data_IF_468496217236
#
_entry.id   IF_468496217236
#
_cell.length_a   1.000
_cell.length_b   1.000
_cell.length_c   1.000
_cell.angle_alpha   90.00
_cell.angle_beta   90.00
_cell.angle_gamma   90.00
#
_symmetry.space_group_name_H-M   'P 1'
#
loop_
_entity.id
_entity.type
_entity.pdbx_description
1 polymer ?
#
# COMPACT_ATOMS: atom_id res chain seq x y z
N UNK A 1 -24.00 -5.82 8.53
CA UNK A 1 -24.30 -5.10 7.30
C UNK A 1 -23.27 -3.47 7.53
N UNK A 2 -22.54 -3.30 6.28
CA UNK A 2 -21.75 -2.13 6.45
C UNK A 2 -22.45 -0.50 6.87
N UNK A 3 -21.69 0.08 7.44
CA UNK A 3 -22.39 2.13 7.58
C UNK A 3 -23.04 2.64 6.57
N UNK A 4 -23.94 2.73 6.66
CA UNK A 4 -25.01 3.72 5.67
C UNK A 4 -23.66 4.77 4.77
N UNK A 5 -23.41 5.14 5.87
CA UNK A 5 -22.17 6.80 6.11
C UNK A 5 -21.12 6.25 6.10
N UNK A 6 -20.16 6.25 4.91
CA UNK A 6 -18.48 5.86 5.45
C UNK A 6 -17.71 6.81 6.30
N UNK A 7 -16.38 6.27 6.82
CA UNK A 7 -15.90 7.01 7.97
C UNK A 7 -14.95 7.45 6.49
N UNK A 8 -14.64 8.93 6.54
CA UNK A 8 -13.39 9.76 5.37
C UNK A 8 -12.39 10.23 6.04
N UNK A 9 -10.86 10.44 5.42
CA UNK A 9 -10.47 11.37 5.59
C UNK A 9 -10.17 12.38 3.86
N UNK A 10 -9.23 13.02 3.54
CA UNK A 10 -8.78 13.36 2.50
C UNK A 10 -7.70 14.45 3.06
N UNK A 11 -6.95 14.52 1.95
CA UNK A 11 -5.50 15.62 1.81
C UNK A 11 -5.72 15.38 0.26
N UNK A 12 -4.63 16.75 -0.13
CA UNK A 12 -4.50 17.28 -1.00
C UNK A 12 -2.54 16.76 -1.56
N UNK A 13 -2.81 16.32 -2.64
CA UNK A 13 -1.30 16.44 -3.19
C UNK A 13 -0.47 17.59 -3.65
N UNK A 14 0.64 17.68 -3.71
CA UNK A 14 1.06 19.35 -3.99
C UNK A 14 0.78 19.91 -5.15
N UNK A 15 0.07 18.93 -6.13
CA UNK A 15 -0.74 19.63 -7.49
C UNK A 15 -1.75 20.20 -7.11
N UNK A 16 -2.32 20.17 -5.70
CA UNK A 16 -3.74 19.77 -5.46
C UNK A 16 -4.34 19.51 -5.96
N UNK A 17 -4.67 18.20 -6.29
CA UNK A 17 -5.53 17.20 -6.41
C UNK A 17 -5.86 16.59 -5.62
N UNK A 18 -7.11 16.41 -4.82
CA UNK A 18 -7.52 16.11 -3.60
C UNK A 18 -7.61 14.16 -3.87
N UNK A 19 -7.04 13.40 -2.73
CA UNK A 19 -6.84 11.97 -2.55
C UNK A 19 -8.01 11.81 -1.59
N UNK A 20 -8.81 10.99 -1.57
CA UNK A 20 -10.43 10.48 -0.62
C UNK A 20 -10.09 8.89 0.04
N UNK A 21 -9.79 8.98 1.21
CA UNK A 21 -9.63 7.57 1.78
C UNK A 21 -10.97 7.38 2.48
N UNK A 22 -11.87 6.36 1.97
CA UNK A 22 -12.87 6.01 2.73
C UNK A 22 -12.94 4.28 3.73
N UNK A 23 -13.59 4.01 4.31
CA UNK A 23 -14.04 3.15 4.82
C UNK A 23 -15.42 2.77 5.94
N UNK A 24 -15.23 1.59 6.34
CA UNK A 24 -16.81 0.97 6.86
C UNK A 24 -18.21 0.97 5.86
N UNK A 25 -17.89 0.65 4.74
CA UNK A 25 -19.02 1.25 3.97
C UNK A 25 -18.71 -0.33 3.06
N UNK A 26 -17.63 -0.10 2.77
CA UNK A 26 -17.42 -1.48 1.74
C UNK A 26 -16.73 -2.84 2.34
N UNK A 27 -16.80 -4.27 2.09
CA UNK A 27 -16.33 -5.55 2.33
C UNK A 27 -16.16 -5.23 4.42
N UNK A 28 -17.24 -4.95 4.96
CA UNK A 28 -17.26 -4.64 6.32
C UNK A 28 -17.16 -6.34 7.68
N UNK A 29 -16.95 -7.64 6.58
CA UNK A 29 -16.62 -8.95 6.94
C UNK A 29 -14.76 -8.79 7.02
N UNK A 30 -14.20 -8.21 5.89
CA UNK A 30 -12.46 -7.79 6.81
C UNK A 30 -12.28 -7.12 7.30
N UNK A 31 -10.90 -7.90 8.07
CA UNK A 31 -10.17 -7.09 9.08
C UNK A 31 -10.08 -5.60 8.61
N UNK A 32 -9.75 -5.28 7.97
CA UNK A 32 -9.54 -3.71 7.29
C UNK A 32 -10.30 -3.82 5.72
N UNK A 33 -10.55 -2.48 5.26
CA UNK A 33 -11.01 -2.38 3.95
C UNK A 33 -11.18 -0.88 3.65
N UNK A 34 -10.96 -0.55 2.67
CA UNK A 34 -10.66 0.78 2.44
C UNK A 34 -10.69 1.29 0.91
N UNK A 35 -11.16 2.08 0.08
CA UNK A 35 -11.52 2.96 -0.62
C UNK A 35 -10.59 3.82 -1.19
N UNK A 36 -9.65 4.03 -1.56
CA UNK A 36 -9.24 5.89 -2.20
C UNK A 36 -9.30 6.10 -3.35
N UNK A 37 -9.56 7.34 -3.42
CA UNK A 37 -9.81 7.94 -4.61
C UNK A 37 -9.21 9.01 -5.12
N UNK A 38 -9.02 9.19 -6.48
CA UNK A 38 -8.25 10.22 -6.58
C UNK A 38 -8.31 10.63 -8.20
N UNK A 39 -9.25 11.79 -7.75
CA UNK A 39 -10.00 11.97 -9.47
C UNK A 39 -11.35 11.11 -9.85
N UNK A 40 -11.09 10.40 -10.96
CA UNK A 40 -11.81 9.04 -11.13
C UNK A 40 -11.52 8.28 -10.64
N UNK A 41 -9.54 7.42 -10.91
CA UNK A 41 -9.04 6.69 -10.20
C UNK A 41 -9.73 6.24 -8.78
N UNK A 42 -10.07 5.14 -8.12
CA UNK A 42 -10.45 4.62 -7.71
C UNK A 42 -10.09 2.70 -7.00
N UNK A 43 -9.10 2.62 -6.28
CA UNK A 43 -8.51 1.74 -5.38
C UNK A 43 -8.80 1.13 -4.49
N UNK A 44 -9.74 -0.14 -4.46
CA UNK A 44 -10.10 -0.73 -3.68
C UNK A 44 -9.19 -1.58 -2.94
N UNK A 45 -8.80 -1.92 -1.58
CA UNK A 45 -7.74 -2.83 -0.80
C UNK A 45 -8.79 -3.41 0.31
N UNK A 46 -8.56 -4.42 0.51
CA UNK A 46 -9.41 -5.23 1.75
C UNK A 46 -7.86 -6.17 2.34
N UNK A 47 -7.84 -6.05 3.62
CA UNK A 47 -6.94 -7.31 4.39
C UNK A 47 -7.67 -8.35 5.06
N UNK A 48 -6.93 -9.27 5.38
CA UNK A 48 -7.71 -10.09 5.82
C UNK A 48 -6.57 -10.98 6.37
N UNK A 49 -6.39 -11.28 7.61
CA UNK A 49 -5.38 -12.04 8.74
C UNK A 49 -6.20 -13.21 9.68
N UNK A 50 -5.40 -14.21 9.21
CA UNK A 50 -5.91 -15.51 10.18
C UNK A 50 -5.81 -14.95 11.85
N UNK A 51 -6.83 -15.30 12.59
CA UNK A 51 -6.58 -15.24 14.14
C UNK A 51 -5.38 -16.03 14.71
N UNK A 52 -5.17 -17.27 14.38
CA UNK A 52 -4.09 -18.10 14.36
C UNK A 52 -2.88 -18.43 13.42
N UNK A 53 -1.64 -18.87 13.60
CA UNK A 53 -0.78 -19.28 12.89
C UNK A 53 -1.24 -20.74 12.82
N UNK A 54 -0.88 -21.18 11.21
CA UNK A 54 -1.18 -22.48 10.76
C UNK A 54 -0.27 -23.82 11.73
N UNK A 55 -0.64 -24.73 12.25
CA UNK A 55 0.43 -25.45 12.66
C UNK A 55 1.49 -26.10 11.83
N UNK A 56 2.41 -26.09 12.44
CA UNK A 56 4.38 -25.88 11.34
C UNK A 56 4.23 -25.27 10.83
N UNK A 57 3.72 -23.79 10.83
CA UNK A 57 4.16 -22.79 9.69
C UNK A 57 5.16 -21.87 10.12
N UNK A 58 6.30 -22.77 8.92
CA UNK A 58 7.64 -22.11 9.16
C UNK A 58 8.55 -20.50 8.67
N UNK A 59 7.31 -19.87 8.51
CA UNK A 59 7.54 -18.57 7.81
C UNK A 59 6.15 -17.67 7.77
N UNK A 60 6.64 -16.29 7.97
CA UNK A 60 5.43 -15.45 7.92
C UNK A 60 4.65 -15.29 6.55
N UNK A 61 3.84 -16.10 6.43
CA UNK A 61 2.67 -16.01 4.47
C UNK A 61 1.97 -14.75 4.57
N UNK A 62 2.71 -13.75 4.02
CA UNK A 62 2.10 -12.80 3.46
C UNK A 62 2.08 -12.68 1.97
N UNK A 63 0.29 -12.47 1.37
CA UNK A 63 0.56 -12.25 0.14
C UNK A 63 -0.24 -10.74 -0.41
N UNK A 64 0.31 -10.72 -1.65
CA UNK A 64 0.00 -9.07 -1.68
C UNK A 64 -0.36 -9.46 -3.18
N UNK A 65 -2.01 -9.33 -3.90
CA UNK A 65 -2.43 -9.24 -5.52
C UNK A 65 -3.03 -7.78 -5.34
N UNK A 66 -2.27 -6.72 -6.57
CA UNK A 66 -2.73 -6.41 -7.21
C UNK A 66 -3.47 -6.54 -8.51
N UNK A 67 -4.54 -6.44 -8.60
CA UNK A 67 -5.75 -6.43 -10.10
C UNK A 67 -6.18 -5.36 -10.81
N UNK A 68 -6.01 -4.89 -12.31
CA UNK A 68 -6.88 -4.29 -12.88
C UNK A 68 -8.30 -4.94 -13.36
N UNK A 69 -9.32 -4.41 -12.61
CA UNK A 69 -10.74 -4.90 -13.53
C UNK A 69 -10.75 -4.22 -14.60
N UNK A 70 -11.03 -5.25 -15.77
CA UNK A 70 -11.15 -4.51 -17.25
C UNK A 70 -12.64 -3.68 -16.92
N UNK A 71 -13.33 -3.69 -16.03
CA UNK A 71 -14.54 -2.84 -16.17
C UNK A 71 -14.38 -1.64 -15.82
N UNK A 72 -12.81 -1.31 -14.70
CA UNK A 72 -12.26 -0.42 -14.39
C UNK A 72 -11.97 1.22 -15.50
N UNK A 73 -11.67 0.67 -16.61
CA UNK A 73 -11.56 0.92 -17.74
C UNK A 73 -12.70 1.21 -18.68
N UNK A 74 -13.94 0.35 -18.66
CA UNK A 74 -15.25 0.07 -19.40
C UNK A 74 -14.80 -1.24 -20.41
N UNK A 75 -13.64 -1.51 -20.24
CA UNK A 75 -13.59 -2.74 -21.03
C UNK A 75 -14.24 -4.21 -20.80
N UNK A 76 -14.65 -5.26 -21.80
CA UNK A 76 -14.75 -6.43 -21.73
C UNK A 76 -13.43 -7.39 -22.10
N UNK A 77 -12.65 -8.44 -20.86
CA UNK A 77 -12.41 -8.87 -21.28
C UNK A 77 -12.21 -9.53 -23.26
N UNK A 78 -10.85 -9.66 -23.52
CA UNK A 78 -10.46 -10.05 -24.70
C UNK A 78 -10.35 -11.50 -25.12
N UNK A 79 -9.99 -12.11 -23.57
CA UNK A 79 -9.35 -13.60 -23.96
C UNK A 79 -11.02 -14.42 -24.15
N UNK A 80 -10.78 -15.74 -24.62
CA UNK A 80 -11.86 -16.56 -24.77
C UNK A 80 -12.59 -16.90 -23.74
N UNK A 81 -12.35 -16.64 -22.24
CA UNK A 81 -13.55 -16.75 -21.32
C UNK A 81 -14.03 -15.36 -20.82
N UNK A 82 -13.83 -14.17 -21.40
CA UNK A 82 -14.19 -13.31 -21.18
C UNK A 82 -14.28 -12.84 -19.42
N UNK A 83 -13.50 -13.29 -19.37
CA UNK A 83 -12.67 -13.28 -17.35
C UNK A 83 -11.40 -12.66 -17.31
N UNK A 84 -11.25 -11.74 -15.87
CA UNK A 84 -9.77 -11.76 -15.42
C UNK A 84 -9.42 -13.01 -15.08
N UNK A 85 -8.07 -13.00 -15.31
CA UNK A 85 -7.03 -14.41 -15.25
C UNK A 85 -6.33 -14.44 -14.71
N UNK A 86 -4.71 -14.75 -14.41
CA UNK A 86 -3.83 -14.71 -13.87
C UNK A 86 -3.15 -12.94 -14.26
N UNK A 87 -2.44 -13.03 -13.21
CA UNK A 87 -2.04 -11.47 -13.14
C UNK A 87 -1.03 -11.18 -14.27
N UNK A 88 -1.20 -9.88 -15.02
CA UNK A 88 0.13 -9.68 -15.84
C UNK A 88 1.48 -9.08 -15.30
N UNK A 89 2.51 -9.10 -15.84
CA UNK A 89 3.66 -8.68 -15.25
C UNK A 89 3.56 -7.29 -14.72
N UNK A 90 3.29 -6.33 -15.30
CA UNK A 90 3.37 -4.98 -14.59
C UNK A 90 2.05 -5.18 -13.17
N UNK A 91 0.96 -5.86 -13.04
CA UNK A 91 0.01 -6.30 -11.74
C UNK A 91 1.15 -7.12 -11.05
N UNK A 92 1.72 -7.78 -11.18
CA UNK A 92 2.69 -8.71 -10.22
C UNK A 92 3.68 -7.34 -9.76
N UNK A 93 4.21 -6.57 -10.66
CA UNK A 93 5.72 -5.56 -10.40
C UNK A 93 4.67 -4.94 -9.19
N UNK A 94 3.65 -4.46 -9.34
CA UNK A 94 2.72 -3.45 -8.44
C UNK A 94 3.01 -4.45 -7.19
N UNK A 95 1.84 -5.04 -6.84
CA UNK A 95 2.11 -6.46 -6.02
C UNK A 95 3.65 -6.52 -5.16
N UNK A 96 4.35 -6.86 -6.19
CA UNK A 96 6.10 -6.80 -5.47
C UNK A 96 5.91 -5.29 -4.80
N UNK A 97 5.49 -3.91 -5.13
CA UNK A 97 6.57 -2.71 -4.55
C UNK A 97 5.57 -3.05 -3.70
N UNK A 98 4.24 -2.79 -3.05
CA UNK A 98 3.78 -3.02 -2.02
C UNK A 98 3.88 -4.33 -1.13
N UNK A 99 4.36 -5.49 -1.18
CA UNK A 99 4.77 -6.38 -0.53
C UNK A 99 6.36 -5.83 0.37
N UNK A 100 6.88 -5.28 -0.60
CA UNK A 100 8.24 -5.20 -0.42
C UNK A 100 7.92 -3.96 1.18
N UNK A 101 7.58 -2.79 0.99
CA UNK A 101 7.30 -2.02 1.55
C UNK A 101 6.90 -2.53 2.61
N UNK A 102 5.69 -3.56 2.69
CA UNK A 102 4.57 -3.94 3.98
C UNK A 102 5.26 -4.63 4.83
N UNK A 103 5.75 -5.81 4.07
CA UNK A 103 6.58 -6.90 5.01
C UNK A 103 7.54 -6.81 6.31
N UNK A 104 8.41 -5.89 5.89
CA UNK A 104 9.49 -5.35 7.06
C UNK A 104 8.59 -4.77 8.55
N UNK A 105 7.44 -4.32 8.68
CA UNK A 105 6.18 -4.15 9.30
C UNK A 105 5.85 -4.86 10.25
N UNK A 106 5.46 -5.80 9.87
CA UNK A 106 4.63 -7.02 10.52
C UNK A 106 6.16 -7.72 11.87
N UNK A 107 5.07 -7.81 12.92
CA UNK A 107 5.93 -7.67 14.31
C UNK A 107 7.34 -9.42 13.49
N UNK A 108 8.47 -9.65 14.66
CA UNK A 108 8.90 -10.36 14.30
C UNK A 108 8.48 -11.48 14.88
N UNK A 109 8.71 -12.85 14.28
CA UNK A 109 7.60 -14.03 14.48
C UNK A 109 5.71 -13.88 14.57
N UNK A 110 5.62 -13.17 13.51
CA UNK A 110 4.23 -12.65 13.38
C UNK A 110 4.14 -14.04 12.13
N UNK A 111 3.27 -15.02 12.64
CA UNK A 111 3.35 -16.09 11.44
C UNK A 111 1.66 -16.38 10.93
N UNK A 112 0.84 -15.23 11.07
CA UNK A 112 -0.70 -15.43 10.51
C UNK A 112 -0.97 -15.52 9.34
N UNK A 113 -1.51 -16.25 8.80
CA UNK A 113 -1.71 -16.10 7.03
C UNK A 113 -2.44 -14.37 7.05
N UNK A 114 -1.76 -13.73 6.34
CA UNK A 114 -1.98 -12.34 5.78
C UNK A 114 -2.35 -12.04 4.40
N UNK A 115 -3.20 -11.69 3.76
CA UNK A 115 -3.86 -11.72 2.12
C UNK A 115 -4.24 -10.26 2.40
N UNK A 116 -3.61 -9.24 1.89
CA UNK A 116 -3.87 -7.92 1.05
C UNK A 116 -4.07 -7.88 -0.95
N UNK A 117 -5.66 -7.72 -1.12
CA UNK A 117 -6.20 -7.81 -2.32
C UNK A 117 -6.02 -6.34 -2.57
N UNK A 118 -5.71 -5.83 -3.62
CA UNK A 118 -6.19 -4.30 -3.73
C UNK A 118 -6.65 -4.62 -5.30
N UNK A 119 -7.74 -3.60 -5.84
CA UNK A 119 -8.69 -3.74 -7.06
C UNK A 119 -8.53 -2.46 -7.59
N UNK A 120 -8.07 -1.91 -8.59
CA UNK A 120 -8.36 -1.00 -9.46
C UNK A 120 -9.82 -0.52 -10.06
N UNK A 121 -10.65 -0.41 -9.09
CA UNK A 121 -12.45 -0.51 -9.62
C UNK A 121 -12.49 0.64 -10.69
N UNK A 122 -12.07 1.53 -10.78
CA UNK A 122 -12.36 2.81 -11.86
C UNK A 122 -11.32 3.68 -12.05
N UNK A 123 -10.89 3.74 -13.32
CA UNK A 123 -9.55 4.00 -13.83
C UNK A 123 -9.25 5.53 -14.79
N UNK A 124 -8.85 6.34 -14.11
CA UNK A 124 -8.31 7.27 -15.19
C UNK A 124 -7.14 6.96 -15.98
N UNK A 125 -7.47 7.48 -16.92
CA UNK A 125 -6.30 6.94 -17.97
C UNK A 125 -4.79 7.88 -18.32
N UNK A 126 -5.21 9.25 -17.11
CA UNK A 126 -4.05 10.37 -16.84
C UNK A 126 -3.51 9.80 -15.21
N UNK A 127 -3.57 9.12 -14.64
CA UNK A 127 -3.41 9.44 -13.22
C UNK A 127 -3.20 7.74 -13.00
N UNK A 128 -1.63 7.59 -12.69
CA UNK A 128 -1.45 5.96 -12.92
C UNK A 128 -1.55 5.72 -11.67
N UNK A 129 -2.31 4.17 -11.11
CA UNK A 129 -2.75 3.95 -9.43
C UNK A 129 -1.74 2.94 -9.47
N UNK A 130 -0.34 2.73 -9.49
CA UNK A 130 0.60 2.13 -8.87
C UNK A 130 0.90 2.94 -7.89
N UNK A 131 0.75 4.05 -7.72
CA UNK A 131 1.52 5.32 -7.10
C UNK A 131 0.63 5.23 -5.36
N UNK A 132 -0.43 5.24 -5.66
CA UNK A 132 -1.18 4.71 -4.53
C UNK A 132 -1.88 3.28 -4.10
N UNK A 133 -1.32 2.35 -4.15
CA UNK A 133 -1.62 0.83 -4.15
C UNK A 133 -1.20 0.49 -2.84
N UNK A 134 -0.39 1.18 -2.50
CA UNK A 134 0.38 0.73 -0.88
C UNK A 134 -0.31 1.71 0.20
N UNK A 135 -0.77 3.51 -0.59
CA UNK A 135 -1.70 3.89 0.21
C UNK A 135 -3.29 3.35 0.59
N UNK A 136 -3.13 2.39 -0.96
CA UNK A 136 -4.58 1.85 -0.44
C UNK A 136 -4.30 0.36 0.75
N UNK A 137 -3.26 -0.09 0.80
CA UNK A 137 -2.94 -1.18 1.19
C UNK A 137 -2.63 -1.17 2.67
N UNK A 138 -1.61 -0.27 2.89
CA UNK A 138 -1.31 0.83 4.43
C UNK A 138 -2.74 1.17 4.99
N UNK A 139 -3.79 2.32 4.20
CA UNK A 139 -5.21 2.36 4.92
C UNK A 139 -6.09 1.42 5.28
N UNK A 140 -5.43 0.19 4.55
CA UNK A 140 -6.03 -0.50 5.39
C UNK A 140 -6.06 -1.60 6.41
N UNK A 141 -4.83 -1.66 6.33
CA UNK A 141 -4.06 -2.16 7.59
C UNK A 141 -4.24 -0.97 8.79
N UNK A 142 -4.27 0.09 8.43
CA UNK A 142 -4.45 1.13 9.64
C UNK A 142 -5.60 1.05 10.01
N UNK A 143 -6.82 0.72 10.00
CA UNK A 143 -8.14 0.54 10.44
C UNK A 143 -8.79 -0.80 10.45
N UNK A 144 -7.63 -1.52 10.39
CA UNK A 144 -7.74 -2.90 11.06
C UNK A 144 -7.29 -3.28 12.24
N UNK A 145 -7.46 -4.50 13.09
CA UNK A 145 -6.72 -4.30 14.33
C UNK A 145 -5.73 -5.71 14.35
N UNK A 146 -5.21 -5.70 12.90
CA UNK A 146 -4.17 -6.32 12.46
C UNK A 146 -2.46 -5.63 13.26
N UNK A 147 -1.77 -6.17 13.57
CA UNK A 147 -0.63 -5.45 14.31
C UNK A 147 0.23 -5.26 13.34
N UNK A 148 0.52 -4.43 12.77
CA UNK A 148 1.38 -3.41 11.89
C UNK A 148 2.46 -2.06 12.16
N UNK A 149 3.43 -2.01 12.37
CA UNK A 149 3.92 -1.00 12.43
C UNK A 149 4.29 0.51 11.72
N UNK A 150 3.05 0.33 10.49
CA UNK A 150 2.93 1.80 9.83
C UNK A 150 2.20 2.50 10.46
N UNK A 151 1.40 3.41 9.29
CA UNK A 151 1.53 2.99 8.36
C UNK A 151 2.48 3.49 7.73
N UNK A 152 2.56 2.94 6.07
CA UNK A 152 3.03 3.29 4.94
C UNK A 152 2.67 4.39 4.30
N UNK A 153 3.28 5.16 2.91
CA UNK A 153 2.72 5.45 2.10
C UNK A 153 3.67 5.19 0.78
N UNK A 154 3.46 5.61 -0.63
CA UNK A 154 4.02 5.17 -1.62
C UNK A 154 3.62 6.51 -2.44
N UNK A 155 5.12 7.20 -3.09
CA UNK A 155 4.62 8.13 -3.65
C UNK A 155 5.48 7.73 -5.24
N UNK A 156 5.47 8.22 -6.74
CA UNK A 156 5.99 8.75 -7.40
C UNK A 156 6.52 9.72 -7.40
N UNK A 157 8.02 10.00 -7.75
CA UNK A 157 8.79 11.04 -8.08
C UNK A 157 9.09 11.42 -9.54
N UNK A 158 9.13 12.01 -9.97
CA UNK A 158 9.43 12.24 -11.35
C UNK A 158 10.23 13.68 -11.50
N UNK A 159 11.36 13.72 -11.93
CA UNK A 159 11.98 14.85 -12.50
C UNK A 159 11.89 15.31 -14.47
N UNK A 160 10.85 16.26 -14.09
CA UNK A 160 10.80 16.84 -15.18
C UNK A 160 10.48 18.22 -15.91
N UNK A 161 11.72 18.28 -16.62
CA UNK A 161 12.47 20.01 -17.49
C UNK A 161 13.09 20.44 -16.03
N UNK A 162 13.02 19.80 -15.41
CA UNK A 162 14.59 20.06 -14.19
C UNK A 162 13.53 20.33 -12.56
N UNK A 163 12.20 20.49 -12.94
CA UNK A 163 11.74 20.55 -11.75
C UNK A 163 11.38 18.60 -10.70
N UNK A 164 10.81 18.77 -9.68
CA UNK A 164 10.87 17.05 -8.90
C UNK A 164 8.97 17.27 -8.71
N UNK A 165 8.79 16.82 -9.32
CA UNK A 165 6.67 16.35 -9.15
C UNK A 165 6.43 15.06 -8.60
N UNK A 166 5.81 15.02 -7.34
CA UNK A 166 4.69 14.03 -6.73
C UNK A 166 3.81 13.80 -7.70
N UNK A 167 3.36 12.52 -7.80
CA UNK A 167 2.60 11.46 -8.52
C UNK A 167 2.21 12.55 -9.47
N UNK A 168 3.00 12.46 -10.91
CA UNK A 168 2.55 13.59 -12.03
C UNK A 168 1.84 12.49 -13.05
N UNK A 169 1.21 13.08 -13.85
CA UNK A 169 -0.03 12.36 -14.72
C UNK A 169 0.65 11.89 -15.36
N UNK A 170 0.07 10.64 -16.15
CA UNK A 170 1.12 9.80 -17.16
C UNK A 170 1.83 10.23 -18.01
N UNK A 171 0.46 11.29 -18.99
CA UNK A 171 1.27 11.83 -19.69
C UNK A 171 2.58 13.15 -19.82
N UNK A 172 2.54 13.61 -18.67
CA UNK A 172 3.96 14.00 -18.12
C UNK A 172 4.78 13.22 -18.04
N UNK A 173 5.01 11.85 -17.74
CA UNK A 173 6.45 11.13 -17.67
C UNK A 173 7.00 10.59 -18.67
N UNK A 174 6.07 11.06 -20.05
CA UNK A 174 7.32 10.97 -21.24
C UNK A 174 8.25 11.42 -21.01
N UNK A 175 8.58 12.91 -20.44
CA UNK A 175 9.64 13.59 -20.90
C UNK A 175 10.62 13.47 -19.25
N UNK A 176 9.83 12.42 -18.78
CA UNK A 176 10.59 12.33 -17.36
C UNK A 176 12.53 11.87 -16.93
N UNK A 177 13.29 12.78 -16.85
CA UNK A 177 14.79 12.28 -16.92
C UNK A 177 14.96 11.48 -15.27
N UNK A 178 14.09 11.59 -14.43
CA UNK A 178 14.15 10.75 -13.23
C UNK A 178 12.72 10.10 -13.06
N UNK A 179 12.22 8.77 -12.39
CA UNK A 179 11.20 8.43 -12.49
C UNK A 179 11.32 7.27 -11.44
N UNK A 180 10.93 7.35 -10.08
CA UNK A 180 11.21 6.50 -8.84
C UNK A 180 9.72 6.43 -7.95
N UNK A 181 9.32 5.48 -7.75
CA UNK A 181 8.62 5.25 -6.50
C UNK A 181 9.20 4.60 -5.20
N UNK A 182 8.30 5.70 -4.32
CA UNK A 182 9.73 5.74 -3.00
C UNK A 182 8.13 5.35 -1.86
N UNK A 183 8.52 4.39 -0.90
CA UNK A 183 7.41 3.95 -0.06
C UNK A 183 8.66 4.37 1.16
N UNK A 184 7.51 4.76 2.43
CA UNK A 184 8.52 5.53 3.81
C UNK A 184 7.21 5.28 4.49
N UNK A 185 7.62 5.36 5.94
CA UNK A 185 6.98 5.57 7.08
C UNK A 185 7.33 7.06 7.56
N UNK A 186 6.58 7.32 8.56
CA UNK A 186 6.50 8.60 9.31
C UNK A 186 7.99 9.03 8.96
N UNK A 187 8.71 7.95 9.42
CA UNK A 187 10.48 8.64 9.15
C UNK A 187 11.04 7.98 8.87
N UNK A 188 10.42 6.77 8.38
CA UNK A 188 11.62 5.81 7.79
C UNK A 188 11.14 5.42 5.97
N UNK A 189 12.31 5.98 5.25
CA UNK A 189 12.56 5.53 4.00
C UNK A 189 12.40 3.65 4.00
N UNK A 190 11.52 2.83 2.99
CA UNK A 190 11.46 1.63 2.97
C UNK A 190 11.93 0.82 1.82
N UNK A 191 11.56 1.61 0.66
CA UNK A 191 11.73 1.32 -0.36
C UNK A 191 11.82 2.22 -1.58
N UNK A 192 12.77 2.18 -2.13
CA UNK A 192 12.81 2.78 -3.46
C UNK A 192 13.00 1.94 -4.94
N UNK A 193 12.22 2.25 -5.71
CA UNK A 193 12.42 1.68 -7.10
C UNK A 193 12.30 2.65 -8.07
N UNK A 194 12.78 2.22 -9.31
CA UNK A 194 12.78 3.28 -10.19
C UNK A 194 13.69 3.29 -11.41
N UNK A 195 13.91 4.12 -12.69
CA UNK A 195 14.44 4.70 -13.33
C UNK A 195 15.15 6.02 -13.72
N UNK A 196 16.31 6.35 -14.40
CA UNK A 196 16.87 7.74 -15.05
C UNK A 196 17.82 7.40 -16.05
N UNK A 197 17.57 8.93 -16.42
CA UNK A 197 18.72 8.86 -17.47
C UNK A 197 20.03 9.91 -16.82
N UNK A 198 20.73 8.53 -16.77
CA UNK A 198 21.89 9.39 -16.05
C UNK A 198 22.07 10.19 -15.04
N UNK A 199 21.29 9.75 -13.65
CA UNK A 199 20.92 11.49 -13.44
C UNK A 199 22.39 11.26 -11.63
N UNK A 200 22.66 12.51 -11.10
CA UNK A 200 23.57 12.46 -10.43
C UNK A 200 23.25 11.44 -8.44
N UNK A 201 23.58 11.31 -7.77
CA UNK A 201 23.43 10.60 -6.74
C UNK A 201 22.84 11.87 -5.81
N UNK A 202 23.24 13.22 -5.71
CA UNK A 202 22.74 14.40 -5.15
C UNK A 202 20.94 14.18 -5.92
N UNK A 203 20.90 13.83 -7.15
CA UNK A 203 19.74 14.26 -7.57
C UNK A 203 18.42 13.02 -7.00
N UNK A 204 18.96 11.68 -7.05
CA UNK A 204 18.41 10.94 -6.62
C UNK A 204 18.08 11.06 -5.36
N UNK A 205 18.97 11.15 -4.07
CA UNK A 205 18.54 11.58 -2.93
C UNK A 205 17.76 13.02 -2.79
N UNK A 206 17.66 14.29 -3.70
CA UNK A 206 16.64 14.56 -3.72
C UNK A 206 15.24 14.55 -3.93
N UNK A 207 15.30 13.38 -4.93
CA UNK A 207 14.36 12.82 -4.99
C UNK A 207 13.51 12.20 -4.10
N UNK A 208 14.36 11.31 -3.45
CA UNK A 208 13.48 10.54 -1.97
C UNK A 208 13.11 11.84 -0.98
N UNK A 209 13.98 12.46 -0.54
CA UNK A 209 13.39 13.44 0.28
C UNK A 209 12.01 14.01 -0.09
N UNK A 210 11.83 14.63 -0.77
CA UNK A 210 10.23 15.28 -2.04
C UNK A 210 9.44 13.72 -1.88
N UNK A 211 9.72 12.96 -2.00
CA UNK A 211 8.72 12.19 -1.92
C UNK A 211 8.12 11.58 -0.49
N UNK A 212 9.59 11.38 0.45
CA UNK A 212 9.30 11.22 1.62
C UNK A 212 8.60 12.15 2.59
N UNK A 213 8.62 13.45 2.19
CA UNK A 213 8.07 14.81 2.47
C UNK A 213 6.47 14.36 2.25
N UNK A 214 6.47 14.03 1.18
CA UNK A 214 4.98 14.01 0.41
C UNK A 214 4.28 12.71 1.10
N UNK A 215 5.12 11.62 1.34
CA UNK A 215 4.14 10.95 2.24
C UNK A 215 3.68 10.83 3.35
N UNK A 216 4.36 11.88 4.35
CA UNK A 216 3.93 12.05 5.56
C UNK A 216 2.57 12.79 5.53
N UNK A 217 2.59 13.44 4.83
CA UNK A 217 0.87 13.79 4.19
C UNK A 217 0.07 12.90 4.29
N UNK A 218 0.26 11.63 3.71
CA UNK A 218 -0.45 10.54 3.34
C UNK A 218 -0.38 9.94 4.26
N UNK A 219 0.41 9.29 5.25
CA UNK A 219 0.17 8.65 6.08
C UNK A 219 -0.25 9.61 7.51
N UNK A 220 -0.24 10.52 7.73
CA UNK A 220 -1.11 11.40 8.86
C UNK A 220 -2.73 11.50 8.64
N UNK A 221 -3.16 11.31 6.99
CA UNK A 221 -4.35 11.62 6.93
C UNK A 221 -5.04 10.14 6.82
N UNK A 222 -3.82 9.00 7.10
CA UNK A 222 -4.67 7.44 7.72
C UNK A 222 -4.48 7.34 9.16
N UNK A 223 -3.72 7.66 9.80
CA UNK A 223 -3.50 8.07 11.41
C UNK A 223 -5.20 8.70 11.79
N UNK A 224 -5.45 9.90 11.14
CA UNK A 224 -6.15 10.47 11.16
C UNK A 224 -7.82 9.43 10.95
N UNK A 225 -7.76 9.12 10.32
CA UNK A 225 -8.66 7.35 9.48
C UNK A 225 -8.83 6.86 10.59
N UNK A 226 -7.46 5.99 10.97
CA UNK A 226 -7.84 5.37 12.45
C UNK A 226 -8.09 5.75 13.73
N UNK A 227 -7.97 6.62 13.57
CA UNK A 227 -8.33 7.81 14.94
C UNK A 227 -10.31 7.78 14.78
N UNK A 228 -10.28 8.43 13.98
CA UNK A 228 -12.07 8.43 13.30
C UNK A 228 -12.99 6.81 13.54
N UNK A 229 -11.70 5.84 13.01
CA UNK A 229 -12.41 4.43 13.36
C UNK A 229 -12.93 3.72 14.80
N UNK A 230 -11.87 4.05 15.47
CA UNK A 230 -11.83 4.28 17.00
C UNK A 230 -11.50 2.82 17.36
N UNK A 231 -11.75 1.78 18.37
CA UNK A 231 -10.89 1.10 19.61
C UNK A 231 -10.80 -0.21 18.45
N UNK A 232 -11.09 -0.23 16.85
CA UNK A 232 -11.19 -1.54 16.08
C UNK A 232 -10.09 -1.33 15.21
N UNK A 233 -9.63 -0.02 15.40
CA UNK A 233 -8.77 0.47 14.57
C UNK A 233 -7.23 0.70 15.49
N UNK A 234 -6.76 1.26 16.94
CA UNK A 234 -6.23 1.24 17.77
C UNK A 234 -5.86 0.65 18.54
N UNK A 235 -6.44 -0.58 18.84
CA UNK A 235 -6.20 -1.71 19.52
C UNK A 235 -6.37 -3.10 18.55
N UNK A 236 -4.60 -3.34 18.76
CA UNK A 236 -4.23 -4.30 17.56
C UNK A 236 -4.15 -5.50 18.58
N UNK A 237 -4.65 -7.06 17.62
CA UNK A 237 -5.02 -7.81 18.36
C UNK A 237 -3.09 -8.02 19.02
N UNK A 238 -3.24 -9.07 19.79
CA UNK A 238 -1.98 -9.47 20.48
C UNK A 238 -1.49 -11.12 19.47
N UNK A 239 -0.34 -11.11 19.60
CA UNK A 239 0.18 -12.06 19.10
C UNK A 239 0.96 -13.13 20.02
N UNK A 240 0.81 -14.39 20.29
CA UNK A 240 2.03 -15.32 21.03
C UNK A 240 3.32 -14.79 20.84
N UNK A 241 3.72 -14.24 21.25
CA UNK A 241 5.34 -14.43 21.11
C UNK A 241 5.77 -16.05 20.92
N UNK A 242 6.79 -16.47 19.30
CA UNK A 242 7.26 -17.73 19.89
C UNK A 242 7.67 -18.00 21.00
N UNK A 243 7.27 -19.59 21.20
CA UNK A 243 8.13 -20.35 22.74
C UNK A 243 9.65 -20.12 22.09
N UNK A 244 10.25 -19.31 23.40
CA UNK A 244 11.79 -19.42 23.79
C UNK A 244 12.34 -20.68 24.68
N UNK A 245 13.10 -21.36 24.13
CA UNK A 245 13.68 -22.57 25.12
C UNK A 245 15.05 -21.81 25.40
N UNK A 246 15.21 -21.20 26.46
CA UNK A 246 16.36 -21.35 27.38
C UNK A 246 17.81 -22.14 27.26
N UNK A 247 17.21 -23.20 27.55
CA UNK A 247 18.37 -24.67 27.82
C UNK A 247 18.76 -24.76 26.16
N UNK A 248 18.09 -24.66 25.10
CA UNK A 248 18.45 -24.69 23.72
C UNK A 248 19.48 -23.46 23.47
N UNK A 249 18.69 -22.70 23.44
CA UNK A 249 19.57 -21.21 23.45
C UNK A 249 21.09 -21.70 24.09
N UNK A 250 21.38 -21.61 25.83
CA UNK A 250 22.35 -21.84 26.03
C UNK A 250 23.53 -22.58 25.12
N UNK A 251 22.87 -24.33 25.19
CA UNK A 251 23.67 -25.08 24.14
C UNK A 251 24.30 -24.76 23.10
N UNK A 252 23.45 -24.24 21.92
CA UNK A 252 23.70 -23.47 20.50
C UNK A 252 24.32 -22.21 20.69
N UNK A 253 24.52 -21.56 21.99
CA UNK A 253 25.42 -20.56 22.09
C UNK A 253 26.90 -20.56 22.60
N UNK A 254 27.45 -21.96 23.14
CA UNK A 254 28.32 -22.17 23.60
C UNK A 254 29.00 -23.44 22.15
#
# INVERSE_FOLDING_TARGET
>A
MGKQTPITTSFHLPDGREVVIETGKLATQADGSVLVRVGKTMLFASVVSSPEAREGQAFFPLSVDYQEKFASAGRIPGNFFRRESKLSDYEVLVSRLVDRALRPLFPEGYMNETQVIINLISGDKDVPPDAFAALAASAALAVSDIPFAGPISEVRVAKINGEYKVNPNKSELEDAELDIIVAATMDNVMMVEGEARECSEKELVEAIKVGHEAIKVQVQAQLDLAQKVGEKALKKREVAPPPEDEELKKLVED
#
